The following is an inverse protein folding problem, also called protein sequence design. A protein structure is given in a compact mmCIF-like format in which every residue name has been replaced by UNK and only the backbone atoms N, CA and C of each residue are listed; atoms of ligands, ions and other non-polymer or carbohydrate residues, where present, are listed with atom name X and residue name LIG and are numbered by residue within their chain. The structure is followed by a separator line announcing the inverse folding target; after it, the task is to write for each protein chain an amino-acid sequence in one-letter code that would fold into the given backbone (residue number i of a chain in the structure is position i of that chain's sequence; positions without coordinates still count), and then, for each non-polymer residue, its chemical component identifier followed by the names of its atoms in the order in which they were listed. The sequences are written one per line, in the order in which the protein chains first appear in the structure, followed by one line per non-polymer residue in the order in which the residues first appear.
data_IF_761795110040
#
_entry.id   IF_761795110040
#
_cell.length_a   1.000
_cell.length_b   1.000
_cell.length_c   1.000
_cell.angle_alpha   90.00
_cell.angle_beta   90.00
_cell.angle_gamma   90.00
#
_symmetry.space_group_name_H-M   'P 1'
#
loop_
_entity.id
_entity.type
_entity.pdbx_description
1 polymer ?
#
# COMPACT_ATOMS: atom_id res chain seq x y z
N UNK A 1 4.20 1.12 5.85
CA UNK A 1 2.78 2.02 4.91
C UNK A 1 3.13 3.04 3.67
N UNK A 2 2.56 2.40 2.42
CA UNK A 2 2.59 2.75 1.42
C UNK A 2 1.33 4.03 0.86
N UNK A 3 1.30 5.06 0.64
CA UNK A 3 -0.18 5.70 0.20
C UNK A 3 0.31 6.18 -1.12
N UNK A 4 -0.36 6.49 -2.19
CA UNK A 4 -0.53 6.97 -3.63
C UNK A 4 -1.83 7.58 -4.14
N UNK A 5 -0.84 8.45 -5.19
CA UNK A 5 -1.72 8.91 -5.74
C UNK A 5 -1.73 8.91 -6.74
N UNK A 6 -2.12 8.22 -8.20
CA UNK A 6 -1.61 7.82 -9.22
C UNK A 6 -2.94 8.17 -10.18
N UNK A 7 -2.90 9.23 -11.07
CA UNK A 7 -4.18 9.56 -11.93
C UNK A 7 -4.33 8.62 -12.66
N UNK A 8 -5.97 8.90 -13.91
CA UNK A 8 -6.53 8.00 -14.25
C UNK A 8 -5.89 7.71 -15.80
N UNK A 9 -4.85 8.27 -16.12
CA UNK A 9 -4.47 8.33 -17.25
C UNK A 9 -3.17 7.60 -17.24
N UNK A 10 -2.49 7.06 -15.52
CA UNK A 10 -1.73 6.20 -15.55
C UNK A 10 -2.76 5.09 -14.84
N UNK A 11 -3.58 4.48 -15.25
CA UNK A 11 -4.04 3.44 -14.23
C UNK A 11 -3.37 2.27 -14.42
N UNK A 12 -3.06 1.67 -15.29
CA UNK A 12 -2.20 0.55 -15.76
C UNK A 12 -0.98 1.05 -14.90
N UNK A 13 -0.08 2.05 -14.38
CA UNK A 13 0.76 1.44 -13.29
C UNK A 13 0.28 1.37 -11.81
N UNK A 14 -0.79 1.64 -11.76
CA UNK A 14 -1.66 1.38 -10.53
C UNK A 14 -1.85 0.51 -9.88
N UNK A 15 -2.33 -0.47 -11.08
CA UNK A 15 -2.64 -1.95 -11.11
C UNK A 15 -1.59 -2.56 -10.73
N UNK A 16 -0.58 -2.42 -11.70
CA UNK A 16 1.31 -3.09 -11.24
C UNK A 16 1.17 -2.81 -9.62
N UNK A 17 0.99 -1.81 -9.34
CA UNK A 17 1.72 -1.06 -8.13
C UNK A 17 1.13 -2.13 -6.57
N UNK A 18 -0.16 -1.95 -7.10
CA UNK A 18 -0.82 -2.81 -6.61
C UNK A 18 -0.81 -4.09 -6.33
N UNK A 19 -0.87 -4.87 -7.52
CA UNK A 19 -0.28 -6.53 -7.73
C UNK A 19 1.17 -6.35 -6.68
N UNK A 20 2.00 -6.00 -7.64
CA UNK A 20 3.14 -6.04 -6.88
C UNK A 20 3.26 -5.73 -4.71
N UNK A 21 2.65 -4.88 -4.59
CA UNK A 21 2.07 -4.68 -2.80
C UNK A 21 1.54 -5.82 -2.58
N UNK A 22 0.68 -6.00 -3.47
CA UNK A 22 -0.06 -7.65 -3.01
C UNK A 22 1.04 -9.01 -2.51
N UNK A 23 1.73 -8.71 -3.22
CA UNK A 23 3.03 -10.06 -3.92
C UNK A 23 4.13 -10.07 -2.92
N UNK A 24 4.29 -8.91 -2.29
CA UNK A 24 5.19 -8.26 -1.24
C UNK A 24 4.21 -8.20 0.10
N UNK A 25 3.13 -8.56 0.33
CA UNK A 25 2.60 -9.02 1.91
C UNK A 25 1.92 -7.81 2.52
N UNK A 26 1.68 -6.45 1.73
CA UNK A 26 0.78 -5.64 1.70
C UNK A 26 -0.68 -5.77 1.96
N UNK A 27 -1.64 -5.37 3.26
CA UNK A 27 -2.99 -6.04 2.97
C UNK A 27 -3.49 -4.18 2.55
N UNK A 28 -4.62 -4.11 2.22
CA UNK A 28 -5.49 -2.71 1.55
C UNK A 28 -6.28 -2.58 2.70
N UNK A 29 -5.93 -1.10 2.94
CA UNK A 29 -6.61 -0.83 4.18
C UNK A 29 -7.72 -0.06 3.43
N UNK A 30 -7.13 0.99 2.44
CA UNK A 30 -8.18 1.80 2.00
C UNK A 30 -7.66 2.03 0.46
N UNK A 31 -8.34 2.64 -0.55
CA UNK A 31 -8.42 2.70 -2.37
C UNK A 31 -6.77 2.98 -2.40
N UNK A 32 -6.47 3.53 -1.46
CA UNK A 32 -4.76 3.94 -1.93
C UNK A 32 -3.51 3.91 -0.53
N UNK A 33 -4.18 2.82 0.61
CA UNK A 33 -3.83 3.08 1.65
C UNK A 33 -3.30 1.69 1.97
N UNK A 34 -1.98 1.00 2.16
CA UNK A 34 -1.96 -0.27 2.19
C UNK A 34 -0.96 -0.39 3.69
N UNK A 35 -0.71 -1.20 4.12
CA UNK A 35 -0.34 -1.54 5.11
C UNK A 35 0.60 -3.23 5.32
N UNK A 36 2.31 -2.86 5.45
CA UNK A 36 2.37 -4.36 5.78
C UNK A 36 3.65 -4.10 7.40
N UNK A 37 3.31 -5.26 8.15
CA UNK A 37 4.06 -5.75 9.07
C UNK A 37 5.78 -5.69 9.06
N UNK A 38 6.44 -6.42 7.72
CA UNK A 38 7.28 -6.47 7.08
C UNK A 38 7.97 -5.46 6.70
N UNK A 39 9.21 -5.79 6.56
CA UNK A 39 10.40 -5.39 6.40
C UNK A 39 10.49 -5.66 4.81
N UNK A 40 9.89 -4.70 4.57
CA UNK A 40 10.13 -4.53 2.79
C UNK A 40 10.33 -3.33 2.00
N UNK A 41 11.13 -2.14 2.68
CA UNK A 41 11.03 -0.93 2.58
C UNK A 41 11.93 -0.55 1.36
N UNK A 42 13.05 -1.60 0.90
CA UNK A 42 13.92 -1.81 -0.11
C UNK A 42 13.11 -2.15 -1.05
N UNK A 43 12.23 -3.24 -1.18
CA UNK A 43 11.90 -3.84 -2.46
C UNK A 43 10.63 -2.80 -2.84
N UNK A 44 10.06 -2.33 -2.08
CA UNK A 44 9.10 -1.26 -1.92
C UNK A 44 10.21 0.11 -3.16
N UNK A 45 10.86 0.93 -2.56
CA UNK A 45 11.72 1.52 -3.09
C UNK A 45 11.74 1.39 -4.18
N UNK A 46 12.53 -0.15 -4.82
CA UNK A 46 13.10 -0.59 -5.87
C UNK A 46 12.19 -0.60 -6.81
N UNK A 47 10.65 -1.07 -6.28
CA UNK A 47 9.39 -1.45 -7.10
C UNK A 47 9.15 0.46 -7.40
N UNK A 48 9.11 1.35 -6.56
CA UNK A 48 8.69 2.84 -7.12
C UNK A 48 9.56 3.38 -7.86
N UNK A 49 10.82 3.20 -7.69
CA UNK A 49 12.09 3.66 -8.95
C UNK A 49 12.07 3.02 -10.12
N UNK A 50 11.43 1.72 -10.63
CA UNK A 50 11.61 0.68 -11.30
C UNK A 50 10.22 1.46 -12.58
N UNK A 51 9.34 2.01 -11.82
CA UNK A 51 8.28 2.04 -12.52
C UNK A 51 7.90 4.16 -12.51
N UNK A 52 9.05 4.86 -11.78
CA UNK A 52 8.70 6.05 -12.22
C UNK A 52 8.08 6.74 -11.13
N UNK A 53 7.56 5.98 -9.97
CA UNK A 53 6.44 6.50 -9.31
C UNK A 53 6.60 7.79 -8.02
N UNK A 54 7.74 7.94 -7.91
CA UNK A 54 8.21 8.74 -6.96
C UNK A 54 7.78 9.90 -6.63
N UNK A 55 6.70 10.66 -7.50
CA UNK A 55 6.11 11.78 -7.78
C UNK A 55 4.52 11.46 -7.03
N UNK A 56 4.11 10.32 -7.11
CA UNK A 56 2.77 9.21 -6.69
C UNK A 56 2.69 8.99 -5.51
N UNK A 57 3.87 8.22 -5.11
CA UNK A 57 4.22 7.35 -4.31
C UNK A 57 4.84 8.18 -2.62
N UNK A 58 4.32 7.96 -1.76
CA UNK A 58 5.04 8.17 -0.33
C UNK A 58 5.25 6.70 0.54
N UNK A 59 5.93 7.19 1.37
CA UNK A 59 6.20 5.31 1.59
C UNK A 59 6.59 5.75 3.37
N UNK A 60 6.01 5.27 4.57
CA UNK A 60 6.32 5.55 6.04
C UNK A 60 6.48 4.23 6.73
N UNK A 61 7.48 4.60 7.33
CA UNK A 61 7.61 3.92 8.60
C UNK A 61 6.84 4.16 10.09
N UNK A 62 5.89 3.05 10.56
CA UNK A 62 4.97 3.39 11.41
C UNK A 62 5.65 2.45 12.69
N UNK A 63 5.91 2.87 13.71
CA UNK A 63 5.78 1.80 15.19
C UNK A 63 4.35 1.53 15.47
N UNK A 64 3.36 2.54 15.50
CA UNK A 64 2.32 1.97 16.00
C UNK A 64 0.94 2.34 15.05
N UNK A 65 -0.10 1.10 14.59
CA UNK A 65 -1.11 1.66 14.06
C UNK A 65 -2.17 1.10 14.19
N UNK A 66 -3.40 1.67 14.73
CA UNK A 66 -4.48 1.42 15.34
C UNK A 66 -5.43 1.49 14.09
N UNK A 67 -6.01 0.39 14.07
CA UNK A 67 -7.16 0.08 12.64
C UNK A 67 -8.45 -0.06 13.38
N UNK A 68 -9.49 0.30 13.80
CA UNK A 68 -10.56 0.34 14.25
C UNK A 68 -11.33 -0.90 13.20
N UNK A 69 -10.93 -2.02 13.28
CA UNK A 69 -11.88 -2.96 12.26
C UNK A 69 -13.41 -3.03 12.83
N UNK A 70 -13.76 -3.30 12.16
CA UNK A 70 -15.75 -3.32 12.63
C UNK A 70 -16.07 -4.64 13.19
N UNK A 71 -16.64 -4.61 14.47
CA UNK A 71 -16.83 -5.21 15.25
C UNK A 71 -18.19 -6.09 14.62
N UNK A 72 -17.39 -7.78 13.68
CA UNK A 72 -18.24 -8.77 13.66
C UNK A 72 -19.20 -8.59 14.75
N UNK A 73 -20.28 -8.53 14.34
CA UNK A 73 -21.43 -8.70 15.43
C UNK A 73 -22.19 -10.15 15.69
N UNK A 74 -21.34 -11.09 15.89
CA UNK A 74 -21.74 -12.50 16.41
C UNK A 74 -22.38 -11.86 17.51
N UNK A 75 -24.08 -12.39 17.52
CA UNK A 75 -24.77 -12.33 18.06
C UNK A 75 -25.00 -13.39 18.73
N UNK A 76 -25.55 -13.52 20.39
CA UNK A 76 -26.14 -14.49 20.64
C UNK A 76 -26.77 -15.62 20.18
#
# INVERSE_FOLDING_TARGET
MVIFDIPERKRTLRDILRENLQILGFKYLQKSIWVCPYDVLEEVQNLIAKYELEKYVKTFLIEELEIETAKSKSGS
#
